data_IF_307242566549
#
_entry.id   IF_307242566549
#
_cell.length_a   1.000
_cell.length_b   1.000
_cell.length_c   1.000
_cell.angle_alpha   90.00
_cell.angle_beta   90.00
_cell.angle_gamma   90.00
#
_symmetry.space_group_name_H-M   'P 1'
#
loop_
_entity.id
_entity.type
_entity.pdbx_description
1 polymer ?
#
# COMPACT_ATOMS: atom_id res chain seq x y z
N UNK A 1 57.67 43.61 -6.61
CA UNK A 1 57.46 42.42 -6.83
C UNK A 1 57.22 41.73 -5.39
N UNK A 2 56.20 41.08 -5.41
CA UNK A 2 54.99 40.00 -4.64
C UNK A 2 53.95 39.62 -5.46
N UNK A 3 53.97 38.58 -6.21
CA UNK A 3 53.09 37.89 -6.89
C UNK A 3 51.89 37.22 -5.52
N UNK A 4 50.73 37.96 -5.41
CA UNK A 4 50.06 36.57 -5.08
C UNK A 4 49.50 35.34 -5.62
N UNK A 5 49.65 34.22 -4.95
CA UNK A 5 49.38 33.29 -5.86
C UNK A 5 47.82 32.45 -5.37
N UNK A 6 46.88 32.18 -6.33
CA UNK A 6 45.50 31.91 -6.13
C UNK A 6 45.35 30.90 -5.17
N UNK A 7 44.10 31.05 -4.33
CA UNK A 7 42.99 30.68 -3.45
C UNK A 7 42.97 29.15 -3.97
N UNK A 8 43.25 27.82 -3.69
CA UNK A 8 43.05 26.91 -4.30
C UNK A 8 41.45 26.62 -3.08
N UNK A 9 40.55 26.30 -3.78
CA UNK A 9 39.40 26.19 -3.26
C UNK A 9 38.92 24.18 -3.51
N UNK A 10 39.28 23.78 -1.95
CA UNK A 10 39.08 22.61 -1.49
C UNK A 10 37.63 22.00 -1.86
N UNK A 11 37.49 21.22 -2.88
CA UNK A 11 35.64 20.63 -3.17
C UNK A 11 35.57 20.07 -2.04
N UNK A 12 34.33 20.36 -1.16
CA UNK A 12 34.08 19.35 -0.43
C UNK A 12 32.81 18.09 -0.58
N UNK A 13 33.53 16.75 -0.58
CA UNK A 13 33.30 15.47 -1.23
C UNK A 13 31.61 15.73 -0.97
N UNK A 14 30.87 15.36 -2.21
CA UNK A 14 29.72 14.91 -2.87
C UNK A 14 29.68 13.69 -2.24
N UNK A 15 28.33 13.31 -1.13
CA UNK A 15 28.20 12.35 -0.18
C UNK A 15 27.05 12.47 -0.82
N UNK A 16 27.32 10.90 -1.91
CA UNK A 16 26.13 10.47 -2.75
C UNK A 16 25.20 9.87 -2.04
N UNK A 17 23.88 10.54 -1.81
CA UNK A 17 22.49 9.64 -1.25
C UNK A 17 22.85 8.24 -1.34
N UNK A 18 22.80 7.68 -0.88
CA UNK A 18 22.55 6.03 -1.25
C UNK A 18 20.88 6.08 -0.84
N UNK A 19 20.36 6.23 -2.76
CA UNK A 19 18.57 5.43 -2.94
C UNK A 19 18.68 4.15 -2.35
N UNK A 20 17.78 3.99 -1.80
CA UNK A 20 17.47 3.02 -1.13
C UNK A 20 16.75 2.75 -2.50
N UNK A 21 16.41 1.33 -2.82
CA UNK A 21 15.09 1.41 -4.00
C UNK A 21 14.26 -0.38 -3.34
N UNK A 22 13.49 -0.64 -3.72
CA UNK A 22 12.45 -1.51 -3.38
C UNK A 22 12.32 -2.61 -4.62
N UNK A 23 12.76 -3.86 -4.86
CA UNK A 23 12.35 -4.05 -5.80
C UNK A 23 11.52 -5.77 -5.34
N UNK A 24 9.85 -5.76 -5.62
CA UNK A 24 8.84 -6.52 -4.92
C UNK A 24 8.90 -7.74 -6.61
N UNK A 25 9.44 -9.01 -6.11
CA UNK A 25 9.28 -10.17 -7.13
C UNK A 25 8.31 -11.02 -6.67
N UNK A 26 7.78 -11.19 -7.60
CA UNK A 26 6.63 -12.83 -7.58
C UNK A 26 7.07 -13.92 -8.19
N UNK A 27 7.61 -15.35 -6.83
CA UNK A 27 7.64 -16.47 -7.30
C UNK A 27 6.55 -17.13 -7.59
N UNK A 28 6.65 -17.82 -9.13
CA UNK A 28 5.73 -18.87 -9.25
C UNK A 28 5.21 -19.93 -8.97
N UNK A 29 6.11 -20.18 -7.67
CA UNK A 29 6.06 -21.62 -7.34
C UNK A 29 6.54 -21.42 -5.49
N UNK A 30 6.27 -22.04 -4.98
CA UNK A 30 6.72 -22.23 -3.49
C UNK A 30 8.02 -22.67 -3.43
N UNK A 31 8.82 -22.33 -2.98
CA UNK A 31 10.48 -22.00 -2.81
C UNK A 31 10.87 -21.64 -1.68
N UNK A 32 11.82 -22.73 -0.63
CA UNK A 32 12.78 -22.18 0.21
C UNK A 32 12.86 -20.41 0.47
N UNK A 33 13.33 -20.22 1.51
CA UNK A 33 13.94 -18.76 1.59
C UNK A 33 14.76 -18.80 0.52
N UNK A 34 16.13 -19.74 0.71
CA UNK A 34 17.32 -19.77 0.19
C UNK A 34 17.14 -19.81 -1.50
N UNK A 35 16.38 -20.48 -1.83
CA UNK A 35 15.92 -20.94 -3.66
C UNK A 35 15.31 -19.55 -3.88
N UNK A 36 14.44 -18.70 -3.08
CA UNK A 36 14.04 -17.21 -3.36
C UNK A 36 15.46 -16.09 -3.52
N UNK A 37 15.90 -16.21 -2.91
CA UNK A 37 16.83 -15.64 -2.93
C UNK A 37 17.88 -15.88 -4.12
N UNK A 38 18.19 -17.08 -4.05
CA UNK A 38 19.16 -17.10 -5.44
C UNK A 38 17.95 -16.95 -7.02
N UNK A 39 16.98 -16.84 -6.86
CA UNK A 39 16.45 -16.60 -7.69
C UNK A 39 15.79 -15.24 -8.19
N UNK A 40 15.85 -13.79 -6.90
CA UNK A 40 16.28 -12.76 -7.07
C UNK A 40 17.22 -12.28 -7.43
N UNK A 41 18.19 -12.90 -6.96
CA UNK A 41 20.16 -12.44 -7.58
C UNK A 41 20.24 -12.89 -8.84
N UNK A 42 20.00 -14.25 -9.54
CA UNK A 42 19.45 -14.49 -10.80
C UNK A 42 18.91 -13.59 -11.88
N UNK A 43 17.39 -13.28 -11.11
CA UNK A 43 16.67 -12.35 -11.76
C UNK A 43 16.98 -10.65 -11.95
N UNK A 44 18.13 -10.29 -11.02
CA UNK A 44 18.83 -9.04 -11.18
C UNK A 44 20.12 -9.03 -12.37
N UNK A 45 20.63 -9.98 -11.99
CA UNK A 45 21.85 -10.65 -13.01
C UNK A 45 21.37 -10.78 -14.54
N UNK A 46 20.58 -11.70 -14.79
CA UNK A 46 19.91 -11.64 -16.45
C UNK A 46 19.47 -10.41 -16.99
N UNK A 47 18.68 -9.23 -16.34
CA UNK A 47 17.79 -8.88 -17.12
C UNK A 47 18.72 -7.07 -16.92
N UNK A 48 20.13 -7.14 -17.21
CA UNK A 48 21.08 -6.15 -17.51
C UNK A 48 20.35 -4.47 -16.80
N UNK A 49 19.21 -4.62 -15.88
CA UNK A 49 18.63 -3.51 -15.27
C UNK A 49 19.73 -2.29 -14.86
N UNK A 50 20.15 -1.29 -15.47
CA UNK A 50 21.16 -0.31 -15.40
C UNK A 50 21.09 0.28 -13.52
N UNK A 51 20.33 0.18 -12.94
CA UNK A 51 20.58 -0.25 -11.50
C UNK A 51 21.52 -1.35 -10.88
N UNK A 52 22.55 -1.16 -10.76
CA UNK A 52 23.64 -1.93 -10.13
C UNK A 52 23.31 -1.88 -8.21
N UNK A 53 22.44 -3.23 -8.12
CA UNK A 53 22.61 -3.51 -6.77
C UNK A 53 23.56 -3.95 -6.26
N UNK A 54 24.15 -3.58 -5.81
CA UNK A 54 25.23 -4.24 -5.04
C UNK A 54 25.00 -4.68 -3.50
N UNK A 55 23.90 -4.79 -3.45
CA UNK A 55 23.94 -5.15 -1.89
C UNK A 55 21.91 -5.41 -1.89
N UNK A 56 21.78 -6.82 -0.96
CA UNK A 56 20.40 -6.95 -0.86
C UNK A 56 20.22 -6.91 0.31
N UNK A 57 19.92 -5.75 1.03
CA UNK A 57 19.80 -5.73 2.85
C UNK A 57 18.90 -6.45 3.67
N UNK A 58 17.79 -6.99 3.02
CA UNK A 58 16.83 -7.22 3.42
C UNK A 58 15.74 -7.65 2.45
N UNK A 59 15.18 -9.20 2.42
CA UNK A 59 14.67 -9.56 1.42
C UNK A 59 13.07 -10.02 3.01
N UNK A 60 12.16 -8.64 2.27
CA UNK A 60 10.53 -9.08 3.44
C UNK A 60 9.62 -10.02 2.94
N UNK A 61 10.42 -11.74 2.91
CA UNK A 61 8.91 -12.19 2.57
C UNK A 61 7.88 -12.29 3.22
N UNK A 62 7.58 -11.57 4.51
CA UNK A 62 6.27 -10.83 5.11
C UNK A 62 5.47 -10.32 3.97
N UNK A 63 4.20 -11.17 3.87
CA UNK A 63 2.62 -10.59 2.87
C UNK A 63 2.37 -9.32 3.83
N UNK A 64 1.94 -8.79 3.09
CA UNK A 64 1.41 -7.23 3.90
C UNK A 64 0.17 -8.16 5.18
N UNK A 65 0.54 -7.59 6.43
CA UNK A 65 -0.99 -8.03 6.67
C UNK A 65 -2.36 -7.57 6.64
N UNK A 66 -3.15 -8.44 6.58
CA UNK A 66 -4.02 -8.42 5.78
C UNK A 66 -5.25 -7.38 6.60
N UNK A 67 -6.37 -6.85 5.72
CA UNK A 67 -6.96 -5.49 6.73
C UNK A 67 -8.76 -5.97 6.41
N UNK A 68 -9.42 -5.01 7.23
CA UNK A 68 -10.34 -5.45 7.28
C UNK A 68 -10.92 -4.25 7.91
N UNK A 69 -12.33 -4.09 7.15
CA UNK A 69 -13.13 -2.31 7.51
C UNK A 69 -14.13 -2.74 8.72
N UNK A 70 -14.51 -2.46 9.47
CA UNK A 70 -15.12 -2.63 10.72
C UNK A 70 -16.66 -1.73 10.23
N UNK A 71 -17.88 -1.59 10.17
CA UNK A 71 -18.82 -0.33 9.41
C UNK A 71 -19.67 -0.17 11.12
N UNK A 72 -20.41 1.16 10.76
CA UNK A 72 -20.58 1.96 11.49
C UNK A 72 -20.97 1.92 12.65
N UNK A 73 -19.94 2.04 13.64
CA UNK A 73 -19.57 2.31 14.44
C UNK A 73 -19.57 4.41 14.94
N UNK A 74 -20.40 4.64 16.06
CA UNK A 74 -20.57 5.70 15.96
C UNK A 74 -19.92 6.58 16.40
N UNK A 75 -19.50 8.22 16.06
CA UNK A 75 -18.72 9.08 15.74
C UNK A 75 -18.05 9.96 16.80
N UNK A 76 -18.40 9.42 17.55
CA UNK A 76 -18.03 9.93 19.37
C UNK A 76 -16.93 8.56 19.59
N UNK A 77 -17.05 7.54 19.21
CA UNK A 77 -16.15 6.60 19.59
C UNK A 77 -15.06 6.88 19.03
N UNK A 78 -13.79 7.04 19.96
CA UNK A 78 -11.83 7.10 19.64
C UNK A 78 -11.43 5.82 19.34
N UNK A 79 -10.19 6.26 18.74
CA UNK A 79 -9.23 4.96 18.31
C UNK A 79 -9.13 3.89 19.40
N UNK A 80 -8.58 4.60 21.29
CA UNK A 80 -8.58 4.26 22.36
C UNK A 80 -9.98 2.87 22.74
N UNK A 81 -10.54 3.64 22.41
CA UNK A 81 -11.87 3.08 23.12
C UNK A 81 -12.51 2.35 22.53
N UNK A 82 -11.90 2.48 20.88
CA UNK A 82 -12.65 1.47 20.06
C UNK A 82 -11.49 -0.06 20.47
N UNK A 83 -10.20 0.68 20.29
CA UNK A 83 -9.35 -0.84 20.82
C UNK A 83 -9.47 -1.93 21.95
N UNK A 84 -9.80 -1.00 23.13
CA UNK A 84 -10.03 -1.34 24.24
C UNK A 84 -11.34 -2.16 24.60
N UNK A 85 -12.26 -1.81 23.64
CA UNK A 85 -13.51 -2.22 23.77
C UNK A 85 -13.86 -3.79 22.66
N UNK A 86 -13.05 -3.39 21.59
CA UNK A 86 -12.59 -4.85 21.19
C UNK A 86 -12.06 -5.76 21.62
N UNK A 87 -10.45 -4.91 22.17
CA UNK A 87 -10.28 -6.44 22.83
C UNK A 87 -10.94 -7.33 24.23
N UNK A 88 -11.62 -6.73 24.73
CA UNK A 88 -12.60 -7.00 25.76
C UNK A 88 -13.66 -7.81 25.18
N UNK A 89 -13.92 -7.92 24.43
CA UNK A 89 -14.96 -8.59 23.94
C UNK A 89 -14.72 -9.80 23.02
N UNK A 90 -13.93 -9.77 22.37
CA UNK A 90 -13.26 -10.81 21.51
C UNK A 90 -11.83 -11.17 22.07
N UNK A 91 -11.76 -11.68 22.80
CA UNK A 91 -10.56 -12.74 23.34
C UNK A 91 -9.56 -13.17 22.32
N UNK A 92 -9.90 -13.91 21.08
CA UNK A 92 -9.16 -14.28 20.16
C UNK A 92 -8.41 -13.27 19.74
N UNK A 93 -8.50 -11.92 19.81
CA UNK A 93 -7.29 -10.94 18.93
C UNK A 93 -6.55 -10.93 19.93
N UNK A 94 -5.91 -11.98 20.93
CA UNK A 94 -4.85 -11.51 21.46
C UNK A 94 -3.93 -13.08 21.63
N UNK A 95 -3.15 -13.37 21.55
CA UNK A 95 -2.25 -14.05 21.84
C UNK A 95 -2.30 -14.94 23.36
N UNK A 96 -1.51 -15.99 23.69
CA UNK A 96 -1.72 -16.55 25.13
C UNK A 96 -0.47 -15.36 26.04
N UNK A 97 0.62 -14.89 25.45
CA UNK A 97 1.13 -14.08 25.88
C UNK A 97 0.60 -12.72 25.84
N UNK A 98 -1.20 -12.30 26.11
CA UNK A 98 -1.74 -11.30 25.94
C UNK A 98 -1.16 -10.04 24.89
N UNK A 99 -0.58 -10.50 23.94
CA UNK A 99 -0.36 -9.37 23.02
C UNK A 99 -1.51 -9.19 22.23
N UNK A 100 -1.66 -8.24 21.07
CA UNK A 100 -2.74 -7.73 20.13
C UNK A 100 -2.27 -8.28 18.87
N UNK A 101 -3.28 -8.91 18.44
CA UNK A 101 -3.04 -9.64 16.76
C UNK A 101 -3.94 -9.04 16.23
N UNK A 102 -3.92 -7.25 16.70
CA UNK A 102 -4.73 -6.78 15.61
C UNK A 102 -4.47 -5.30 15.89
N UNK A 103 -4.37 -4.37 15.26
CA UNK A 103 -3.86 -3.12 15.14
C UNK A 103 -5.07 -1.50 14.50
N UNK A 104 -5.73 -1.02 14.82
CA UNK A 104 -6.58 0.67 14.14
C UNK A 104 -6.01 1.01 13.60
N UNK A 105 -6.06 0.83 12.39
CA UNK A 105 -5.50 1.85 11.49
C UNK A 105 -5.62 3.10 11.06
N UNK A 106 -6.91 3.20 10.59
CA UNK A 106 -7.69 4.86 10.59
C UNK A 106 -9.25 4.47 10.22
N UNK A 107 -9.99 5.53 10.32
CA UNK A 107 -11.08 5.72 10.92
C UNK A 107 -11.56 6.48 8.87
N UNK A 108 -12.75 5.65 8.28
CA UNK A 108 -13.29 6.49 7.51
C UNK A 108 -14.62 7.12 7.67
N UNK A 109 -14.62 8.24 7.60
CA UNK A 109 -15.61 8.82 8.15
C UNK A 109 -16.84 9.17 7.49
N UNK A 110 -18.29 8.54 7.49
CA UNK A 110 -19.49 8.01 7.16
C UNK A 110 -20.46 9.61 7.40
N UNK A 111 -21.68 10.07 6.96
CA UNK A 111 -22.20 10.79 8.00
C UNK A 111 -22.68 10.50 9.04
N UNK A 112 -23.50 9.76 9.28
CA UNK A 112 -23.80 9.50 11.09
C UNK A 112 -23.14 8.40 11.73
N UNK A 113 -21.77 7.42 11.09
CA UNK A 113 -20.95 7.06 11.50
C UNK A 113 -19.62 7.02 11.12
N UNK A 114 -18.79 6.41 11.93
CA UNK A 114 -17.21 5.90 11.35
C UNK A 114 -17.00 4.46 11.03
N UNK A 115 -16.13 4.11 9.75
CA UNK A 115 -15.69 2.88 9.57
C UNK A 115 -14.63 3.29 9.99
N UNK A 116 -14.19 1.82 10.72
CA UNK A 116 -12.58 1.52 10.70
C UNK A 116 -11.57 0.46 10.38
N UNK A 117 -11.01 0.92 9.67
CA UNK A 117 -9.90 -0.08 9.16
C UNK A 117 -9.18 -0.53 10.13
N UNK A 118 -8.89 -1.54 10.01
CA UNK A 118 -8.50 -2.72 11.26
C UNK A 118 -6.94 -3.45 10.77
N UNK A 119 -6.08 -3.61 10.80
CA UNK A 119 -4.80 -4.73 10.28
C UNK A 119 -5.31 -5.82 11.35
N UNK A 120 -5.20 -7.19 10.95
CA UNK A 120 -5.16 -7.80 11.52
C UNK A 120 -3.48 -8.99 11.69
N UNK A 121 -2.84 -9.51 12.20
CA UNK A 121 -2.00 -10.99 12.22
C UNK A 121 -2.37 -11.73 11.78
N UNK A 122 -2.13 -12.35 10.56
CA UNK A 122 -2.46 -13.49 9.44
C UNK A 122 -2.95 -14.45 9.74
N UNK A 123 -2.38 -15.16 11.53
CA UNK A 123 -2.88 -16.04 12.28
C UNK A 123 -4.25 -16.13 12.72
N UNK A 124 -4.70 -15.36 12.97
CA UNK A 124 -6.13 -14.69 13.10
C UNK A 124 -7.03 -14.92 12.46
N UNK A 125 -6.47 -14.10 10.70
CA UNK A 125 -7.42 -14.21 9.97
C UNK A 125 -9.17 -14.70 9.39
N UNK A 126 -8.82 -15.94 9.11
CA UNK A 126 -9.27 -17.29 9.06
C UNK A 126 -10.51 -17.34 10.17
N UNK A 127 -10.08 -17.22 11.57
CA UNK A 127 -10.67 -16.83 12.45
C UNK A 127 -11.64 -16.27 12.45
N UNK A 128 -11.50 -14.63 12.50
CA UNK A 128 -12.14 -13.76 12.55
C UNK A 128 -13.13 -13.71 11.50
N UNK A 129 -13.12 -14.16 10.04
CA UNK A 129 -13.82 -14.15 9.09
C UNK A 129 -14.97 -15.65 9.25
N UNK A 130 -14.95 -16.58 10.19
CA UNK A 130 -15.47 -17.19 10.40
C UNK A 130 -16.69 -16.55 11.49
N UNK A 131 -16.01 -15.48 12.68
CA UNK A 131 -16.99 -15.10 13.33
C UNK A 131 -18.53 -14.45 12.77
N UNK A 132 -19.48 -14.27 13.34
CA UNK A 132 -20.34 -13.91 12.71
C UNK A 132 -20.47 -12.05 12.65
N UNK A 133 -19.15 -11.60 13.25
CA UNK A 133 -19.10 -10.28 13.65
C UNK A 133 -18.04 -9.80 14.59
N UNK A 134 -17.67 -8.62 14.59
CA UNK A 134 -16.81 -8.44 15.87
C UNK A 134 -17.51 -7.65 16.88
N UNK A 135 -17.14 -7.95 17.78
CA UNK A 135 -18.69 -7.55 19.56
C UNK A 135 -18.04 -6.22 19.76
N UNK A 136 -18.32 -4.72 19.83
CA UNK A 136 -17.84 -3.96 20.45
C UNK A 136 -19.03 -3.24 21.29
N UNK A 137 -18.69 -3.16 22.78
CA UNK A 137 -19.48 -2.97 23.83
C UNK A 137 -20.64 -3.74 23.85
N UNK A 138 -21.91 -2.91 23.76
CA UNK A 138 -23.16 -4.31 23.87
C UNK A 138 -23.54 -4.33 22.30
N UNK A 139 -23.03 -4.62 21.36
CA UNK A 139 -23.78 -4.28 19.75
C UNK A 139 -22.32 -5.44 19.19
N UNK A 140 -23.07 -6.10 17.94
CA UNK A 140 -22.09 -6.52 16.90
C UNK A 140 -22.30 -6.04 15.84
N UNK A 141 -20.95 -5.59 15.09
CA UNK A 141 -20.49 -4.88 14.11
C UNK A 141 -20.21 -6.17 13.04
N UNK A 142 -20.96 -5.73 11.49
CA UNK A 142 -20.17 -6.30 10.28
C UNK A 142 -19.21 -5.72 10.15
N UNK A 143 -18.00 -6.66 9.65
CA UNK A 143 -16.76 -5.90 8.62
C UNK A 143 -16.77 -7.02 7.73
N UNK A 144 -15.96 -6.59 6.52
CA UNK A 144 -15.28 -6.80 5.43
C UNK A 144 -14.30 -6.71 4.94
N UNK A 145 -13.64 -7.40 4.26
CA UNK A 145 -11.84 -7.35 3.43
C UNK A 145 -11.80 -5.48 2.95
N UNK A 146 -11.13 -4.90 3.87
CA UNK A 146 -10.54 -3.28 2.72
C UNK A 146 -9.16 -3.92 1.93
N UNK A 147 -9.62 -3.46 1.22
CA UNK A 147 -8.16 -3.04 -0.21
C UNK A 147 -8.35 -1.77 -0.65
N UNK A 148 -7.55 -1.03 0.23
CA UNK A 148 -6.99 0.28 0.04
C UNK A 148 -6.11 0.89 -0.87
N UNK A 149 -5.95 0.28 -2.32
CA UNK A 149 -5.60 1.16 -3.66
C UNK A 149 -5.62 2.59 -3.23
N UNK A 150 -3.98 3.17 -2.77
CA UNK A 150 -3.69 4.40 -2.63
C UNK A 150 -3.43 5.34 -4.12
N UNK A 151 -4.04 6.42 -4.14
CA UNK A 151 -4.49 7.01 -5.61
C UNK A 151 -4.30 8.60 -4.86
N UNK A 152 -3.21 9.18 -5.66
CA UNK A 152 -2.76 10.81 -5.28
C UNK A 152 -4.11 11.80 -6.00
N UNK A 153 -4.58 12.31 -4.95
CA UNK A 153 -5.84 13.25 -5.23
C UNK A 153 -5.28 14.55 -6.07
N UNK A 154 -4.01 14.66 -6.14
CA UNK A 154 -3.80 15.51 -7.25
C UNK A 154 -2.99 15.41 -8.72
N UNK A 155 -2.21 14.41 -8.91
CA UNK A 155 -2.02 13.58 -9.95
C UNK A 155 -3.07 12.37 -10.65
N UNK A 156 -3.71 11.91 -9.79
CA UNK A 156 -4.81 11.21 -10.43
C UNK A 156 -3.82 9.85 -10.15
N UNK A 157 -2.45 10.00 -10.02
CA UNK A 157 -1.97 8.42 -10.39
C UNK A 157 -1.55 7.73 -9.17
N UNK A 158 -1.76 5.85 -9.18
CA UNK A 158 -1.62 5.10 -7.62
C UNK A 158 0.02 5.11 -7.12
N UNK A 159 -0.29 4.61 -6.16
CA UNK A 159 1.44 4.13 -5.06
C UNK A 159 1.13 5.28 -3.92
N UNK A 160 0.89 6.23 -3.97
CA UNK A 160 1.10 7.59 -3.29
C UNK A 160 -0.04 8.29 -3.05
N UNK A 161 0.18 9.36 -1.76
CA UNK A 161 -0.52 10.08 -1.41
C UNK A 161 -0.51 11.86 -2.08
N UNK A 162 -1.39 12.52 -2.06
CA UNK A 162 -1.19 14.28 -2.03
C UNK A 162 0.24 14.41 -1.31
N UNK A 163 0.15 13.99 -0.08
CA UNK A 163 1.41 14.26 0.53
C UNK A 163 2.88 14.35 0.08
N UNK A 164 2.98 13.26 -0.61
CA UNK A 164 4.41 12.80 -0.98
C UNK A 164 4.24 12.75 -2.54
N UNK A 165 3.26 13.20 -3.42
CA UNK A 165 3.16 13.45 -4.86
C UNK A 165 4.96 14.14 -5.39
N UNK A 166 5.47 13.36 -6.07
CA UNK A 166 6.36 13.99 -6.93
C UNK A 166 6.16 15.19 -7.83
N UNK A 167 4.79 15.36 -8.11
CA UNK A 167 4.50 16.35 -9.21
C UNK A 167 3.75 17.54 -8.24
N UNK A 168 4.01 18.02 -6.94
CA UNK A 168 2.89 18.57 -6.35
C UNK A 168 3.55 19.78 -6.76
N UNK A 169 4.72 20.43 -7.10
CA UNK A 169 4.14 21.87 -7.81
C UNK A 169 3.65 22.32 -8.93
N UNK A 170 3.33 21.24 -9.58
CA UNK A 170 2.71 20.99 -11.11
C UNK A 170 1.15 21.39 -11.13
N UNK A 171 0.74 22.29 -11.69
CA UNK A 171 -0.49 22.54 -12.27
C UNK A 171 -1.47 21.28 -12.83
N UNK A 172 -2.02 20.62 -11.86
CA UNK A 172 -2.32 19.51 -13.47
C UNK A 172 -3.96 19.53 -12.65
N UNK A 173 -4.57 18.82 -14.05
CA UNK A 173 -6.00 18.95 -14.34
C UNK A 173 -6.60 18.16 -12.99
N UNK A 174 -7.56 18.67 -11.94
CA UNK A 174 -8.22 17.56 -11.67
C UNK A 174 -9.22 16.52 -11.52
N UNK A 175 -9.65 16.82 -13.16
CA UNK A 175 -10.56 15.65 -13.40
C UNK A 175 -9.73 14.32 -13.93
N UNK A 176 -8.45 14.40 -15.01
CA UNK A 176 -7.59 13.83 -15.27
C UNK A 176 -6.43 13.33 -14.90
N UNK A 177 -5.72 14.75 -13.73
CA UNK A 177 -4.12 14.64 -13.64
C UNK A 177 -3.30 14.78 -14.78
N UNK A 178 -3.55 15.16 -15.68
CA UNK A 178 -2.65 15.97 -17.12
C UNK A 178 -2.13 17.28 -16.76
N UNK A 179 -1.76 17.88 -17.87
CA UNK A 179 -1.51 18.88 -18.40
C UNK A 179 -1.95 19.94 -18.63
N UNK A 180 -2.67 20.25 -17.93
CA UNK A 180 -4.19 21.47 -18.70
C UNK A 180 -5.04 21.93 -17.05
N UNK A 181 -5.53 22.86 -17.11
CA UNK A 181 -6.31 23.24 -15.91
C UNK A 181 -8.37 22.10 -16.20
N UNK A 182 -8.55 22.47 -14.93
CA UNK A 182 -9.53 21.64 -14.72
C UNK A 182 -10.77 21.82 -15.60
N UNK A 183 -10.90 23.19 -16.01
CA UNK A 183 -11.73 23.93 -16.99
C UNK A 183 -11.36 23.47 -18.51
N UNK A 184 -10.35 23.65 -19.04
CA UNK A 184 -9.97 23.16 -20.52
C UNK A 184 -9.70 21.42 -20.69
N UNK A 185 -10.62 20.89 -19.75
CA UNK A 185 -10.47 19.45 -19.84
C UNK A 185 -11.85 18.85 -20.28
N UNK A 186 -11.18 18.64 -21.76
CA UNK A 186 -12.57 18.05 -23.30
C UNK A 186 -13.08 17.20 -22.41
N UNK A 187 -11.83 15.95 -22.42
CA UNK A 187 -12.45 14.42 -21.80
C UNK A 187 -11.39 14.20 -20.84
N UNK A 188 -12.35 13.52 -20.30
CA UNK A 188 -11.76 13.24 -18.75
C UNK A 188 -11.53 11.81 -19.10
N UNK A 189 -9.77 11.71 -19.02
CA UNK A 189 -9.29 10.12 -19.73
C UNK A 189 -8.96 9.52 -17.84
N UNK A 190 -8.34 8.41 -17.66
CA UNK A 190 -7.93 8.22 -17.22
C UNK A 190 -6.22 7.72 -17.13
N UNK A 191 -5.36 8.42 -16.65
CA UNK A 191 -3.69 9.08 -16.72
C UNK A 191 -3.18 7.29 -16.64
N UNK A 192 -3.65 6.77 -15.37
CA UNK A 192 -2.93 5.39 -15.25
C UNK A 192 -3.51 4.27 -16.48
N UNK A 193 -4.44 4.46 -17.00
CA UNK A 193 -4.86 3.75 -18.36
C UNK A 193 -3.85 3.85 -19.82
N UNK A 194 -3.76 5.24 -19.49
CA UNK A 194 -3.42 6.30 -20.70
C UNK A 194 -1.90 5.41 -20.55
N UNK A 195 -1.00 5.84 -19.27
CA UNK A 195 0.49 5.37 -19.29
C UNK A 195 0.73 3.90 -19.36
N UNK A 196 -0.67 3.01 -19.27
CA UNK A 196 0.03 1.52 -19.38
C UNK A 196 -0.39 1.35 -20.82
N UNK A 197 -1.00 1.58 -21.82
CA UNK A 197 -1.12 1.57 -23.10
C UNK A 197 0.23 2.02 -23.76
N UNK A 198 0.50 3.53 -23.31
CA UNK A 198 2.18 3.97 -23.65
C UNK A 198 3.40 3.32 -23.48
N UNK A 199 3.27 2.31 -22.44
CA UNK A 199 4.23 1.97 -22.21
C UNK A 199 4.18 0.59 -21.77
N UNK A 200 3.14 -0.16 -22.45
CA UNK A 200 3.16 -1.87 -21.72
C UNK A 200 1.95 -2.26 -23.21
N UNK A 201 1.42 -1.29 -23.94
CA UNK A 201 0.77 -1.83 -25.16
C UNK A 201 -0.37 -1.93 -24.54
N UNK A 202 -1.33 -2.06 -23.38
CA UNK A 202 -1.75 -3.17 -22.56
C UNK A 202 -3.60 -3.17 -23.11
N UNK A 203 -3.34 -2.00 -23.88
CA UNK A 203 -5.49 -2.11 -25.23
C UNK A 203 -6.39 -1.69 -24.16
N UNK A 204 -6.11 -1.15 -22.44
CA UNK A 204 -6.70 -0.42 -22.15
C UNK A 204 -8.09 0.58 -22.03
N UNK A 205 -9.09 1.03 -22.12
CA UNK A 205 -10.08 1.78 -22.48
C UNK A 205 -9.64 3.06 -21.08
N UNK A 206 -9.56 3.99 -22.07
CA UNK A 206 -8.77 5.23 -21.16
C UNK A 206 -9.85 6.19 -20.93
N UNK A 207 -10.87 6.05 -21.30
CA UNK A 207 -11.84 6.97 -21.62
C UNK A 207 -13.17 7.05 -20.28
N UNK A 208 -12.48 6.74 -19.29
CA UNK A 208 -12.82 6.74 -17.73
C UNK A 208 -12.35 7.80 -17.32
N UNK A 209 -13.04 8.20 -16.21
CA UNK A 209 -12.68 8.23 -14.75
C UNK A 209 -11.61 8.14 -14.46
N UNK A 210 -10.28 8.33 -13.71
CA UNK A 210 -9.14 7.45 -12.77
C UNK A 210 -9.56 7.39 -11.83
N UNK A 211 -11.22 7.42 -11.16
CA UNK A 211 -11.92 7.20 -9.71
C UNK A 211 -12.71 6.07 -9.55
N UNK A 212 -12.68 5.67 -11.45
CA UNK A 212 -13.68 4.97 -11.83
C UNK A 212 -13.29 3.04 -11.09
N UNK A 213 -14.40 3.08 -10.26
CA UNK A 213 -14.13 1.69 -9.85
C UNK A 213 -13.68 0.20 -10.70
N UNK A 214 -14.47 0.70 -12.44
CA UNK A 214 -14.16 -0.37 -13.20
C UNK A 214 -12.70 -0.13 -13.97
N UNK A 215 -12.03 0.71 -13.45
CA UNK A 215 -10.76 1.35 -14.49
C UNK A 215 -9.75 -0.31 -14.31
N UNK A 216 -9.47 -0.62 -15.45
CA UNK A 216 -8.94 -1.71 -15.40
C UNK A 216 -7.36 -1.91 -14.97
N UNK A 217 -6.49 -0.64 -14.62
CA UNK A 217 -5.50 -0.68 -13.66
C UNK A 217 -5.85 -0.56 -12.42
N UNK A 218 -6.75 0.11 -11.90
CA UNK A 218 -7.52 -0.15 -10.62
C UNK A 218 -8.08 -1.51 -9.94
N UNK A 219 -8.39 -2.18 -10.89
CA UNK A 219 -8.73 -3.60 -10.56
C UNK A 219 -7.63 -4.55 -10.69
N UNK A 220 -6.73 -4.19 -11.82
CA UNK A 220 -5.27 -4.74 -11.48
C UNK A 220 -4.43 -4.29 -10.17
N UNK A 221 -4.36 -2.88 -10.13
CA UNK A 221 -3.86 -2.76 -8.71
C UNK A 221 -4.37 -3.52 -7.00
N UNK A 222 -5.98 -3.54 -7.39
CA UNK A 222 -6.60 -4.40 -6.12
C UNK A 222 -6.05 -5.99 -6.11
N UNK A 223 -5.78 -6.56 -7.48
CA UNK A 223 -5.78 -7.69 -7.56
C UNK A 223 -4.13 -7.86 -6.64
N UNK A 224 -3.11 -6.99 -7.23
CA UNK A 224 -2.11 -7.00 -6.88
C UNK A 224 -1.51 -6.90 -5.31
N UNK A 225 -2.74 -6.24 -4.39
CA UNK A 225 -2.37 -5.78 -2.93
C UNK A 225 -3.35 -7.07 -2.26
N UNK A 226 -4.08 -7.81 -2.92
CA UNK A 226 -4.61 -9.24 -2.39
C UNK A 226 -4.05 -10.05 -2.31
N UNK A 227 -3.04 -10.08 -3.93
CA UNK A 227 -2.17 -11.42 -3.99
C UNK A 227 -0.31 -11.20 -3.12
N UNK A 228 -0.46 -9.71 -2.48
CA UNK A 228 0.52 -9.74 -1.89
C UNK A 228 0.25 -9.71 -0.03
N UNK A 229 -1.55 -9.60 0.37
CA UNK A 229 -1.75 -10.00 1.44
C UNK A 229 -1.35 -11.35 2.09
N UNK A 230 -1.01 -11.41 3.26
CA UNK A 230 -0.91 -12.39 4.10
C UNK A 230 -2.36 -12.88 4.96
N UNK A 231 -2.81 -14.23 4.42
CA UNK A 231 -4.20 -14.65 5.18
C UNK A 231 -3.61 -15.81 5.61
N UNK A 232 -2.85 -15.95 6.39
CA UNK A 232 -1.99 -17.49 6.84
C UNK A 232 -2.09 -18.44 6.17
N UNK A 233 -1.61 -19.15 6.73
CA UNK A 233 -1.30 -20.74 6.14
C UNK A 233 -3.14 -21.18 7.01
N UNK A 234 -3.24 -22.81 5.95
CA UNK A 234 -4.40 -23.41 6.51
C UNK A 234 -3.97 -24.23 8.38
N UNK A 235 -2.91 -24.60 8.04
CA UNK A 235 -2.37 -25.37 9.49
C UNK A 235 -2.37 -24.79 10.72
N UNK A 236 -2.86 -23.57 10.96
CA UNK A 236 -2.30 -23.02 12.33
C UNK A 236 -3.58 -23.67 13.21
N UNK A 237 -4.19 -24.97 13.29
CA UNK A 237 -4.73 -24.91 14.59
C UNK A 237 -4.27 -26.76 14.99
N UNK A 238 -3.50 -26.73 15.76
CA UNK A 238 -2.94 -27.86 16.39
C UNK A 238 -2.03 -26.79 18.00
N UNK A 239 -2.03 -26.32 18.79
CA UNK A 239 -1.78 -26.99 20.37
C UNK A 239 -2.57 -26.45 20.84
#
# INVERSE_FOLDING_TARGET
MLQAQPNVTVRAPIVRKQNAYVVLLRPKTFSTSEDKRKLVEMALCNRNSAARISKISKVNLKGVDPRIILLGIDNDVDKDRLAKGLAAKNHFLYDVQNNPLFQIVFPIRARKTTNWVITLDPRIYKRVFGEPGLFFEWSRYRFDNFIGVKQCRHCRKFGHTTKWCPRSEEALCGNCGLNHKSEDCQQVICVNCYDSNQKYNSGFDTGRHPYSITCECFLRQKVNLIRLADYGDPSGSTD
#
